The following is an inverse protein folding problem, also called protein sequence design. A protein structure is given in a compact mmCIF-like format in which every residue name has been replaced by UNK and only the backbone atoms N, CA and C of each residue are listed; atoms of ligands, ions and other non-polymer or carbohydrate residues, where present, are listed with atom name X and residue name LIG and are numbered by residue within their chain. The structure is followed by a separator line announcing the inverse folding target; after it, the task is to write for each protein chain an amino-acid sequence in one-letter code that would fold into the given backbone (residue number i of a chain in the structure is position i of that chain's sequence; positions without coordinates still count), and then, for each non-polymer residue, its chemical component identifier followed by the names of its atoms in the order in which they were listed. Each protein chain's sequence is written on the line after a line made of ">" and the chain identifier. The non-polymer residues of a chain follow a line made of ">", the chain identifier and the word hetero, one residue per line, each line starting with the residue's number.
data_IF_640031974192
#
_entry.id   IF_640031974192
#
_cell.length_a   1.000
_cell.length_b   1.000
_cell.length_c   1.000
_cell.angle_alpha   90.00
_cell.angle_beta   90.00
_cell.angle_gamma   90.00
#
_symmetry.space_group_name_H-M   'P 1'
#
loop_
_entity.id
_entity.type
_entity.pdbx_description
1 polymer ?
#
# COMPACT_ATOMS: atom_id res chain seq x y z
N UNK A 1 8.45 10.66 -9.29
CA UNK A 1 7.64 10.61 -8.01
C UNK A 1 8.03 11.60 -6.96
N UNK A 2 7.05 12.41 -6.09
CA UNK A 2 7.79 13.49 -5.41
C UNK A 2 7.89 12.22 -3.75
N UNK A 3 8.75 11.01 -3.67
CA UNK A 3 9.20 9.93 -2.66
C UNK A 3 8.37 10.86 -1.49
N UNK A 4 9.30 11.73 -1.06
CA UNK A 4 8.66 12.59 0.39
C UNK A 4 7.74 13.18 0.90
N UNK A 5 6.61 13.81 -0.33
CA UNK A 5 5.83 14.01 -0.22
C UNK A 5 4.56 13.37 -0.15
N UNK A 6 4.82 11.72 -0.84
CA UNK A 6 4.10 11.16 -0.95
C UNK A 6 4.14 10.14 0.09
N UNK A 7 5.18 9.78 0.99
CA UNK A 7 4.96 9.29 1.90
C UNK A 7 4.55 9.85 3.14
N UNK A 8 4.58 10.78 3.32
CA UNK A 8 3.81 12.13 4.36
C UNK A 8 2.78 12.10 3.95
N UNK A 9 2.00 12.18 3.03
CA UNK A 9 0.78 11.90 2.73
C UNK A 9 0.22 10.74 3.25
N UNK A 10 1.02 9.88 2.60
CA UNK A 10 0.59 8.28 3.06
C UNK A 10 0.60 7.85 4.61
N UNK A 11 1.57 8.60 5.19
CA UNK A 11 1.45 8.01 6.36
C UNK A 11 0.67 8.87 7.65
N UNK A 12 0.46 10.46 6.83
CA UNK A 12 -0.65 10.97 7.92
C UNK A 12 -1.98 10.47 7.79
N UNK A 13 -2.42 9.99 6.40
CA UNK A 13 -4.05 9.12 6.48
C UNK A 13 -3.90 7.85 7.20
N UNK A 14 -2.89 7.11 7.46
CA UNK A 14 -2.73 5.95 7.92
C UNK A 14 -2.97 6.44 9.96
N UNK A 15 -2.01 7.20 10.12
CA UNK A 15 -2.74 7.71 11.62
C UNK A 15 -3.59 7.92 11.46
N UNK A 16 -4.11 8.92 11.19
CA UNK A 16 -5.88 9.76 11.22
C UNK A 16 -6.73 8.30 11.35
N UNK A 17 -6.56 7.31 10.22
CA UNK A 17 -7.49 5.95 10.28
C UNK A 17 -6.67 5.70 11.66
N UNK A 18 -5.90 5.31 11.75
CA UNK A 18 -5.64 4.63 13.31
C UNK A 18 -6.21 5.11 14.72
N UNK A 19 -6.16 6.65 14.61
CA UNK A 19 -6.31 7.27 15.89
C UNK A 19 -7.35 7.20 15.92
N UNK A 20 -8.41 7.01 14.67
CA UNK A 20 -9.77 7.63 14.61
C UNK A 20 -10.49 6.14 15.13
N UNK A 21 -9.94 4.94 15.15
CA UNK A 21 -10.13 3.52 15.93
C UNK A 21 -9.75 3.56 17.26
N UNK A 22 -9.27 4.34 18.04
CA UNK A 22 -8.78 4.28 19.35
C UNK A 22 -7.83 3.86 19.53
N UNK A 23 -6.80 3.43 18.54
CA UNK A 23 -5.59 2.75 18.75
C UNK A 23 -4.49 3.86 19.02
N UNK A 24 -3.71 3.35 19.87
CA UNK A 24 -2.47 4.08 19.67
C UNK A 24 -1.68 4.57 18.38
N UNK A 25 -1.35 5.46 18.31
CA UNK A 25 -0.66 5.79 17.02
C UNK A 25 1.38 5.48 17.13
N UNK A 26 2.04 4.99 18.84
CA UNK A 26 2.95 4.07 18.33
C UNK A 26 3.25 3.14 17.73
N UNK A 27 2.09 2.86 17.84
CA UNK A 27 1.88 1.15 17.13
C UNK A 27 2.34 1.33 15.63
N UNK A 28 2.26 2.73 14.87
CA UNK A 28 2.27 3.15 13.78
C UNK A 28 4.01 2.86 13.38
N UNK A 29 4.66 1.27 13.58
CA UNK A 29 5.80 1.73 13.51
C UNK A 29 6.47 0.67 12.67
N UNK A 30 5.82 -0.01 11.19
CA UNK A 30 6.32 -0.98 10.58
C UNK A 30 6.17 -0.63 9.13
N UNK A 31 7.51 -0.33 8.71
CA UNK A 31 7.30 -0.14 7.09
C UNK A 31 6.59 -1.39 6.10
N UNK A 32 5.93 -1.08 4.80
CA UNK A 32 5.59 -2.18 4.40
C UNK A 32 6.66 -3.11 3.64
N UNK A 33 8.24 -2.95 3.91
CA UNK A 33 8.92 -3.85 3.34
C UNK A 33 9.05 -4.56 4.78
N UNK A 34 8.90 -3.87 5.60
CA UNK A 34 9.00 -4.30 7.53
C UNK A 34 8.52 -5.21 7.93
N UNK A 35 6.96 -5.33 7.24
CA UNK A 35 6.26 -6.23 7.42
C UNK A 35 5.86 -7.17 6.47
N UNK A 36 5.99 -6.99 5.44
CA UNK A 36 6.08 -7.97 4.46
C UNK A 36 7.24 -8.94 4.17
N UNK A 37 8.10 -8.45 4.27
CA UNK A 37 9.54 -9.15 4.48
C UNK A 37 9.98 -9.77 3.25
N UNK A 38 9.98 -11.47 3.40
CA UNK A 38 10.49 -12.01 2.18
C UNK A 38 9.68 -11.76 0.97
N UNK A 39 8.34 -11.71 1.44
CA UNK A 39 7.12 -11.19 0.18
C UNK A 39 7.58 -10.22 -0.69
N UNK A 40 7.65 -9.32 0.08
CA UNK A 40 8.08 -7.61 -0.34
C UNK A 40 9.48 -7.64 -1.31
N UNK A 41 10.64 -8.64 -0.23
CA UNK A 41 11.87 -8.64 -1.45
C UNK A 41 11.65 -9.09 -2.69
N UNK A 42 10.96 -10.18 -2.97
CA UNK A 42 11.06 -11.00 -3.63
C UNK A 42 10.48 -10.15 -5.45
N UNK A 43 9.56 -9.13 -5.15
CA UNK A 43 9.19 -8.07 -6.32
C UNK A 43 10.73 -6.97 -6.36
N UNK A 44 10.87 -7.13 -5.44
CA UNK A 44 11.76 -5.80 -4.95
C UNK A 44 12.41 -5.73 -7.17
N UNK A 45 13.11 -6.43 -7.18
CA UNK A 45 13.73 -5.89 -8.61
C UNK A 45 12.68 -5.86 -9.69
N UNK A 46 11.58 -6.02 -9.89
CA UNK A 46 10.04 -5.54 -10.50
C UNK A 46 9.88 -4.09 -10.48
N UNK A 47 10.36 -3.42 -9.31
CA UNK A 47 9.45 -2.33 -8.62
C UNK A 47 10.70 -1.15 -9.21
N UNK A 48 10.35 0.29 -9.34
CA UNK A 48 11.14 1.35 -9.76
C UNK A 48 11.89 1.90 -8.62
N UNK A 49 13.07 2.41 -8.70
CA UNK A 49 13.79 3.05 -7.33
C UNK A 49 12.97 3.98 -6.61
N UNK A 50 12.69 4.87 -7.25
CA UNK A 50 11.43 5.50 -6.46
C UNK A 50 10.24 4.77 -5.33
N UNK A 51 9.68 3.76 -5.84
CA UNK A 51 8.89 2.80 -5.66
C UNK A 51 9.04 1.99 -4.65
N UNK A 52 10.38 1.89 -4.24
CA UNK A 52 10.85 1.49 -3.47
C UNK A 52 11.39 1.97 -2.09
N UNK A 53 11.84 3.06 -2.71
CA UNK A 53 11.87 4.30 -1.67
C UNK A 53 11.41 4.93 -1.17
N UNK A 54 9.28 4.75 -1.85
CA UNK A 54 8.50 4.81 -1.05
C UNK A 54 8.11 3.98 0.13
N UNK A 55 8.21 2.81 -0.80
CA UNK A 55 7.57 1.11 0.56
C UNK A 55 8.88 1.39 1.57
N UNK A 56 10.00 1.72 1.78
CA UNK A 56 10.76 1.38 2.47
C UNK A 56 10.15 2.35 3.97
N UNK A 57 9.78 3.35 3.69
CA UNK A 57 8.77 4.35 4.55
C UNK A 57 7.68 4.65 4.68
N UNK A 58 6.57 3.91 3.81
CA UNK A 58 5.47 3.77 4.32
C UNK A 58 4.92 2.83 4.97
N UNK A 59 4.24 3.05 6.09
CA UNK A 59 3.33 2.68 6.68
C UNK A 59 2.34 1.12 6.64
N UNK A 60 2.35 0.32 7.21
CA UNK A 60 1.29 -0.39 6.83
C UNK A 60 0.63 -1.00 8.40
N UNK A 61 -0.48 -1.23 8.45
CA UNK A 61 -1.03 -1.75 9.66
C UNK A 61 -2.01 -3.46 8.86
N UNK A 62 -1.63 -4.60 9.71
CA UNK A 62 -2.29 -5.75 9.65
C UNK A 62 -2.28 -6.12 8.28
N UNK A 63 -2.99 -6.93 6.99
CA UNK A 63 -3.32 -7.42 5.95
C UNK A 63 -4.07 -6.24 4.99
N UNK A 64 -4.06 -5.58 3.83
CA UNK A 64 -4.82 -5.10 3.74
C UNK A 64 -6.31 -4.61 3.26
N UNK A 65 -6.83 -5.61 4.12
CA UNK A 65 -7.82 -5.85 4.41
C UNK A 65 -7.99 -5.22 5.77
N UNK A 66 -7.74 -4.99 6.46
CA UNK A 66 -8.01 -5.05 8.11
C UNK A 66 -7.75 -3.37 8.28
N UNK A 67 -7.31 -2.98 7.70
CA UNK A 67 -7.17 -1.44 7.42
C UNK A 67 -7.59 -0.37 6.13
N UNK A 68 -8.59 0.46 6.15
CA UNK A 68 -9.12 0.89 5.07
C UNK A 68 -8.50 2.28 5.79
N UNK A 69 -8.38 3.12 4.74
CA UNK A 69 -7.61 4.44 4.52
C UNK A 69 -9.08 5.17 4.40
N UNK A 70 -10.26 4.94 3.93
CA UNK A 70 -11.77 5.48 3.56
C UNK A 70 -12.08 4.37 3.79
N UNK A 71 -13.87 4.27 3.71
CA UNK A 71 -14.85 3.41 3.70
C UNK A 71 -14.54 2.39 2.74
N UNK A 72 -13.83 2.69 1.25
CA UNK A 72 -13.96 1.90 -0.06
C UNK A 72 -12.21 1.77 -0.27
N UNK A 73 -11.05 2.65 0.18
CA UNK A 73 -10.13 2.05 -0.06
C UNK A 73 -9.02 1.52 0.73
N UNK A 74 -8.63 0.33 0.89
CA UNK A 74 -7.87 -0.69 1.35
C UNK A 74 -6.38 0.07 1.63
N UNK A 75 -5.16 -0.21 2.97
CA UNK A 75 -4.39 0.34 2.89
C UNK A 75 -3.38 -0.43 1.54
N UNK A 76 -1.88 -0.06 1.93
CA UNK A 76 -0.90 -0.47 0.72
C UNK A 76 -1.28 -2.57 0.34
N UNK A 77 -1.17 -3.00 -0.64
CA UNK A 77 -1.41 -4.50 -1.41
C UNK A 77 -0.03 -4.82 -0.62
N UNK A 78 -0.91 -6.47 -0.47
CA UNK A 78 -0.02 -7.35 -0.46
C UNK A 78 1.41 -7.65 -1.94
N UNK A 79 2.32 -7.47 -1.17
CA UNK A 79 3.42 -7.84 -2.44
C UNK A 79 2.45 -8.62 -3.79
N UNK A 80 2.17 -9.95 -3.48
CA UNK A 80 1.74 -11.48 -4.59
C UNK A 80 0.18 -10.14 -5.06
N UNK A 81 0.06 -9.27 -4.97
CA UNK A 81 -1.38 -8.63 -5.65
C UNK A 81 -0.99 -7.47 -6.19
N UNK A 82 0.41 -7.00 -6.44
CA UNK A 82 0.98 -5.62 -6.88
C UNK A 82 0.92 -6.04 -8.65
N UNK A 83 1.08 -7.01 -9.33
CA UNK A 83 1.14 -7.19 -10.65
C UNK A 83 -0.31 -8.55 -10.80
N UNK A 84 -1.61 -8.58 -10.08
CA UNK A 84 -2.03 -9.17 -10.46
C UNK A 84 -2.94 -9.52 -11.42
N UNK A 85 -3.48 -8.32 -12.32
CA UNK A 85 -4.64 -7.69 -12.99
C UNK A 85 -4.01 -7.81 -14.31
N UNK A 86 -2.77 -8.25 -15.00
CA UNK A 86 -1.52 -8.19 -16.22
C UNK A 86 -2.53 -8.70 -17.51
N UNK A 87 -4.05 -8.78 -17.57
CA UNK A 87 -5.20 -8.94 -18.62
C UNK A 87 -5.01 -8.29 -20.01
N UNK A 88 -3.88 -7.09 -20.32
CA UNK A 88 -3.95 -6.15 -20.88
C UNK A 88 -2.48 -6.05 -21.26
N UNK A 89 -1.08 -6.60 -20.84
CA UNK A 89 0.24 -6.61 -21.62
C UNK A 89 0.71 -4.83 -20.89
N UNK A 90 0.37 -4.12 -20.18
CA UNK A 90 0.45 -3.31 -19.31
C UNK A 90 1.23 -3.61 -18.39
N UNK A 91 2.22 -3.07 -17.80
CA UNK A 91 3.63 -2.88 -16.85
C UNK A 91 3.01 -2.04 -15.38
N UNK A 92 1.40 -2.47 -15.22
CA UNK A 92 0.97 -1.18 -14.27
C UNK A 92 1.06 -2.01 -12.81
N UNK A 93 1.28 -1.48 -12.07
CA UNK A 93 1.08 -1.62 -10.46
C UNK A 93 -0.21 -1.20 -10.04
N UNK A 94 -0.82 -2.21 -9.03
CA UNK A 94 -1.49 -1.78 -8.24
C UNK A 94 -1.15 -1.65 -6.56
N UNK A 95 -1.09 -0.22 -6.18
CA UNK A 95 -0.87 -0.16 -5.08
C UNK A 95 -1.38 -0.15 -3.58
N UNK A 96 -2.65 0.37 -4.06
CA UNK A 96 -4.04 0.20 -3.63
C UNK A 96 -5.17 -0.89 -3.55
N UNK A 97 -5.72 -1.00 -3.09
CA UNK A 97 -6.96 -1.53 -3.47
C UNK A 97 -8.01 -0.85 -2.88
N UNK A 98 -9.28 -0.62 -4.05
CA UNK A 98 -10.75 -0.45 -3.72
C UNK A 98 -11.14 -1.98 -2.88
N UNK A 99 -11.57 -1.45 -1.24
CA UNK A 99 -12.86 -1.81 -1.17
C UNK A 99 -14.07 -2.26 -1.54
N UNK A 100 -15.24 -3.46 -1.52
CA UNK A 100 -16.51 -3.19 -1.92
C UNK A 100 -17.01 -2.59 -2.99
N UNK A 101 -16.15 -2.53 -3.62
CA UNK A 101 -16.38 -1.34 -5.29
C UNK A 101 -16.44 -2.56 -6.08
N UNK A 102 -17.69 -3.09 -6.25
CA UNK A 102 -18.01 -4.31 -7.29
C UNK A 102 -16.93 -4.97 -7.61
N UNK A 103 -17.22 -5.87 -8.88
CA UNK A 103 -16.46 -6.73 -9.57
C UNK A 103 -15.23 -6.63 -9.93
N UNK A 104 -14.65 -5.53 -9.60
CA UNK A 104 -13.25 -4.98 -10.38
C UNK A 104 -12.22 -4.17 -8.90
N UNK A 105 -11.68 -5.20 -8.13
CA UNK A 105 -10.73 -4.55 -7.16
C UNK A 105 -9.92 -3.22 -7.77
N UNK A 106 -9.61 -3.01 -8.62
CA UNK A 106 -8.46 -2.16 -9.14
C UNK A 106 -8.89 -0.83 -8.81
N UNK A 107 -8.22 -0.71 -7.21
CA UNK A 107 -8.31 0.84 -7.12
C UNK A 107 -6.93 1.78 -7.76
N UNK A 108 -6.28 2.00 -7.20
CA UNK A 108 -5.22 3.19 -7.72
C UNK A 108 -4.22 3.15 -8.52
N UNK A 109 -3.97 2.33 -9.54
CA UNK A 109 -3.33 2.08 -10.84
C UNK A 109 -1.87 3.78 -10.98
N UNK A 110 -0.75 3.38 -11.20
CA UNK A 110 0.69 4.13 -11.40
C UNK A 110 1.07 3.46 -12.80
N UNK A 111 1.47 4.29 -13.63
CA UNK A 111 2.06 4.67 -15.08
C UNK A 111 3.34 4.91 -14.81
#
# INVERSE_FOLDING_TARGET
>A
MEVDRCVGLHNEIMKIGWEARSNDASALNQSWFGYYRQDAENIRERLSPELIAFLERAWVVGDGHDHSFFYYVCGLHHPNHFFSDNSSGSSNVTLYAANDIGEHPDGLMYH
#
